data_IF_873267954993
#
_entry.id   IF_873267954993
#
_cell.length_a   1.000
_cell.length_b   1.000
_cell.length_c   1.000
_cell.angle_alpha   90.00
_cell.angle_beta   90.00
_cell.angle_gamma   90.00
#
_symmetry.space_group_name_H-M   'P 1'
#
loop_
_entity.id
_entity.type
_entity.pdbx_description
1 polymer ?
#
# COMPACT_ATOMS: atom_id res chain seq x y z
N UNK A 1 -55.34 5.08 -18.79
CA UNK A 1 -54.33 4.96 -20.16
C UNK A 1 -52.76 5.20 -19.51
N UNK A 2 -52.79 3.85 -19.77
CA UNK A 2 -50.93 3.62 -19.06
C UNK A 2 -50.04 2.73 -20.07
N UNK A 3 -49.66 3.71 -20.62
CA UNK A 3 -48.49 3.18 -21.43
C UNK A 3 -46.52 2.81 -21.08
N UNK A 4 -47.58 1.32 -21.28
CA UNK A 4 -45.71 0.60 -20.93
C UNK A 4 -44.91 0.13 -21.77
N UNK A 5 -43.45 0.98 -21.79
CA UNK A 5 -42.41 1.16 -22.66
C UNK A 5 -41.69 0.32 -22.94
N UNK A 6 -41.78 -1.45 -23.13
CA UNK A 6 -40.50 -2.20 -23.16
C UNK A 6 -39.41 -2.23 -23.65
N UNK A 7 -38.55 -1.81 -22.96
CA UNK A 7 -36.71 -2.01 -23.29
C UNK A 7 -36.77 -3.40 -24.25
N UNK A 8 -35.91 -3.40 -25.18
CA UNK A 8 -35.68 -4.10 -26.47
C UNK A 8 -34.47 -4.86 -25.55
N UNK A 9 -33.90 -6.18 -25.30
CA UNK A 9 -32.54 -7.24 -24.81
C UNK A 9 -31.76 -6.16 -25.65
N UNK A 10 -30.56 -6.65 -25.12
CA UNK A 10 -28.96 -6.49 -26.27
C UNK A 10 -29.31 -7.93 -26.69
N UNK A 11 -28.96 -7.46 -28.36
CA UNK A 11 -28.62 -8.33 -29.50
C UNK A 11 -27.24 -8.39 -29.42
N UNK A 12 -26.76 -10.14 -29.79
CA UNK A 12 -25.41 -10.99 -29.58
C UNK A 12 -24.89 -10.48 -30.56
N UNK A 13 -23.58 -10.07 -30.63
CA UNK A 13 -23.24 -9.80 -32.06
C UNK A 13 -22.07 -10.53 -32.35
N UNK A 14 -22.88 -12.19 -32.73
CA UNK A 14 -22.07 -13.22 -33.56
C UNK A 14 -22.46 -12.90 -35.28
N UNK A 15 -22.01 -12.19 -35.85
CA UNK A 15 -21.49 -11.94 -36.96
C UNK A 15 -20.23 -10.94 -37.55
N UNK A 16 -19.43 -12.08 -37.84
CA UNK A 16 -17.97 -11.06 -38.14
C UNK A 16 -18.12 -12.11 -39.69
N UNK A 17 -18.16 -11.66 -40.75
CA UNK A 17 -18.48 -12.06 -42.06
C UNK A 17 -16.82 -12.67 -42.10
N UNK A 18 -16.73 -13.65 -43.11
CA UNK A 18 -15.63 -14.20 -43.61
C UNK A 18 -14.66 -13.35 -44.25
N UNK A 19 -13.64 -13.49 -43.95
CA UNK A 19 -12.63 -13.06 -45.18
C UNK A 19 -11.64 -13.97 -45.14
N UNK A 20 -11.42 -14.40 -46.53
CA UNK A 20 -10.62 -15.35 -47.57
C UNK A 20 -9.25 -15.47 -46.55
N UNK A 21 -9.61 -17.06 -46.57
CA UNK A 21 -8.57 -17.65 -47.54
C UNK A 21 -7.04 -18.46 -46.62
N UNK A 22 -7.34 -17.70 -45.73
CA UNK A 22 -5.94 -18.51 -44.57
C UNK A 22 -6.24 -18.26 -43.38
N UNK A 23 -6.45 -19.49 -43.06
CA UNK A 23 -7.03 -20.10 -41.63
C UNK A 23 -6.47 -19.50 -40.16
N UNK A 24 -7.00 -18.75 -39.73
CA UNK A 24 -6.47 -18.13 -38.63
C UNK A 24 -5.96 -19.28 -37.46
N UNK A 25 -4.69 -19.61 -37.20
CA UNK A 25 -4.59 -20.92 -36.48
C UNK A 25 -4.80 -20.05 -34.81
N UNK A 26 -5.35 -20.49 -34.25
CA UNK A 26 -5.84 -20.32 -32.72
C UNK A 26 -4.64 -20.23 -32.03
N UNK A 27 -4.19 -19.30 -31.28
CA UNK A 27 -2.89 -18.60 -30.20
C UNK A 27 -3.18 -19.96 -28.98
N UNK A 28 -2.11 -20.74 -29.48
CA UNK A 28 -2.02 -22.11 -28.48
C UNK A 28 -2.21 -21.30 -26.51
N UNK A 29 -3.16 -21.88 -26.05
CA UNK A 29 -3.41 -21.11 -25.06
C UNK A 29 -2.99 -21.35 -23.49
N UNK A 30 -1.72 -22.58 -24.11
CA UNK A 30 -1.30 -23.44 -23.29
C UNK A 30 0.30 -23.70 -23.30
N UNK A 31 1.34 -23.48 -22.35
CA UNK A 31 3.28 -23.68 -22.48
C UNK A 31 2.66 -25.16 -22.96
N UNK A 32 2.09 -26.09 -22.88
CA UNK A 32 2.22 -27.28 -23.30
C UNK A 32 1.93 -27.77 -24.85
N UNK A 33 1.26 -27.19 -25.22
CA UNK A 33 0.51 -27.26 -26.56
C UNK A 33 1.48 -26.43 -27.59
N UNK A 34 2.75 -25.83 -26.68
CA UNK A 34 3.63 -24.76 -27.91
C UNK A 34 4.99 -26.15 -28.27
N UNK A 35 5.14 -26.93 -26.63
CA UNK A 35 5.92 -28.30 -26.89
C UNK A 35 5.57 -29.07 -27.97
N UNK A 36 4.12 -29.28 -28.04
CA UNK A 36 3.71 -30.17 -29.28
C UNK A 36 3.62 -29.91 -30.34
N UNK A 37 3.53 -28.78 -30.65
CA UNK A 37 3.75 -28.10 -32.12
C UNK A 37 5.19 -28.40 -32.51
N UNK A 38 6.11 -28.94 -32.06
CA UNK A 38 7.48 -29.18 -33.18
C UNK A 38 8.15 -28.08 -32.71
N UNK A 39 7.79 -26.88 -32.49
CA UNK A 39 8.70 -25.93 -32.51
C UNK A 39 9.98 -25.94 -32.45
N UNK A 40 11.29 -25.23 -32.45
CA UNK A 40 12.57 -25.46 -32.53
C UNK A 40 12.18 -24.14 -31.16
N UNK A 41 13.04 -24.59 -29.59
CA UNK A 41 13.37 -23.88 -29.00
C UNK A 41 14.09 -22.27 -29.74
N UNK A 42 13.32 -21.36 -28.88
CA UNK A 42 13.25 -20.26 -29.73
C UNK A 42 14.81 -20.32 -29.14
N UNK A 43 15.95 -20.30 -29.74
CA UNK A 43 17.34 -19.43 -29.40
C UNK A 43 17.16 -18.22 -29.55
N UNK A 44 17.34 -17.73 -28.41
CA UNK A 44 17.64 -16.00 -28.05
C UNK A 44 18.49 -15.80 -27.99
N UNK A 45 18.97 -14.90 -29.83
CA UNK A 45 20.54 -14.48 -29.86
C UNK A 45 20.84 -13.57 -28.37
N UNK A 46 22.45 -14.13 -28.21
CA UNK A 46 22.99 -13.56 -26.97
C UNK A 46 22.94 -12.55 -26.69
N UNK A 47 23.00 -11.72 -28.04
CA UNK A 47 23.48 -10.43 -28.45
C UNK A 47 22.06 -9.88 -27.99
N UNK A 48 20.85 -10.59 -28.30
CA UNK A 48 19.28 -9.71 -28.35
C UNK A 48 19.00 -9.20 -27.20
N UNK A 49 19.26 -10.89 -25.99
CA UNK A 49 19.36 -10.90 -24.72
C UNK A 49 19.85 -9.54 -23.96
N UNK A 50 21.48 -9.38 -24.35
CA UNK A 50 22.10 -8.51 -23.82
C UNK A 50 21.35 -7.02 -24.40
N UNK A 51 21.14 -6.77 -25.37
CA UNK A 51 20.78 -5.56 -25.51
C UNK A 51 19.18 -5.56 -25.04
N UNK A 52 18.37 -6.47 -24.78
CA UNK A 52 16.88 -6.25 -24.43
C UNK A 52 17.04 -5.87 -22.88
N UNK A 53 18.68 -6.63 -21.79
CA UNK A 53 18.94 -6.22 -20.45
C UNK A 53 18.91 -4.85 -20.04
N UNK A 54 19.81 -4.33 -21.11
CA UNK A 54 20.31 -2.90 -21.26
C UNK A 54 19.12 -1.86 -21.71
N UNK A 55 17.98 -2.15 -22.43
CA UNK A 55 17.06 -1.44 -22.47
C UNK A 55 16.08 -1.66 -20.99
N UNK A 56 15.86 -2.73 -20.74
CA UNK A 56 14.97 -2.91 -19.32
C UNK A 56 15.80 -2.05 -17.85
N UNK A 57 17.14 -2.31 -18.03
CA UNK A 57 18.27 -1.61 -16.99
C UNK A 57 17.51 -0.07 -17.29
N UNK A 58 17.62 0.51 -18.46
CA UNK A 58 18.23 1.87 -18.60
C UNK A 58 15.85 2.41 -18.31
N UNK A 59 15.43 1.09 -18.43
CA UNK A 59 13.80 1.85 -18.06
C UNK A 59 13.47 1.69 -16.92
N UNK A 60 14.12 1.02 -16.00
CA UNK A 60 14.05 1.05 -14.53
C UNK A 60 14.88 2.56 -14.02
N UNK A 61 15.90 2.35 -14.35
CA UNK A 61 16.79 3.75 -13.86
C UNK A 61 15.40 5.31 -14.43
N UNK A 62 14.97 5.26 -15.44
CA UNK A 62 14.27 5.81 -16.04
C UNK A 62 12.96 6.22 -14.85
N UNK A 63 12.43 5.46 -14.73
CA UNK A 63 11.48 4.86 -14.07
C UNK A 63 11.59 5.69 -12.42
N UNK A 64 12.83 5.26 -11.68
CA UNK A 64 13.48 5.91 -10.62
C UNK A 64 13.43 7.53 -11.06
N UNK A 65 14.36 7.49 -11.62
CA UNK A 65 14.37 9.35 -11.81
C UNK A 65 12.78 10.28 -11.62
N UNK A 66 11.94 9.52 -12.51
CA UNK A 66 10.49 9.63 -12.61
C UNK A 66 9.67 9.62 -11.21
N UNK A 67 10.04 8.53 -10.78
CA UNK A 67 9.31 8.55 -9.08
C UNK A 67 9.84 9.67 -8.12
N UNK A 68 10.96 10.38 -8.57
CA UNK A 68 12.31 11.12 -7.26
C UNK A 68 11.65 12.32 -7.97
N UNK A 69 11.17 12.50 -9.03
CA UNK A 69 10.82 13.92 -9.38
C UNK A 69 9.24 14.15 -8.72
N UNK A 70 8.49 13.09 -8.73
CA UNK A 70 7.09 12.87 -8.04
C UNK A 70 7.06 13.35 -7.07
N UNK A 71 8.33 12.77 -6.04
CA UNK A 71 8.29 12.25 -4.91
C UNK A 71 8.80 14.10 -4.30
N UNK A 72 9.57 14.80 -5.01
CA UNK A 72 9.91 16.06 -4.79
C UNK A 72 8.91 16.96 -4.69
N UNK A 73 8.28 17.05 -5.54
CA UNK A 73 6.61 17.84 -6.13
C UNK A 73 5.86 17.48 -4.91
N UNK A 74 5.18 16.33 -4.33
CA UNK A 74 4.70 15.71 -3.69
C UNK A 74 4.92 16.59 -1.91
N UNK A 75 6.36 16.19 -1.61
CA UNK A 75 7.23 17.00 -0.45
C UNK A 75 6.42 18.31 -0.51
N UNK A 76 6.79 19.11 -2.21
CA UNK A 76 6.38 20.78 -2.03
C UNK A 76 4.88 20.86 -1.19
N UNK A 77 4.49 20.16 -1.87
CA UNK A 77 3.02 20.26 -1.34
C UNK A 77 2.93 19.88 -0.22
N UNK A 78 3.05 18.95 0.62
CA UNK A 78 2.73 18.30 1.83
C UNK A 78 3.40 19.70 2.49
N UNK A 79 4.76 20.13 2.25
CA UNK A 79 5.13 21.15 2.98
C UNK A 79 4.54 22.35 3.37
N UNK A 80 3.29 22.52 2.55
CA UNK A 80 2.10 23.78 2.24
C UNK A 80 1.12 23.11 3.26
N UNK A 81 1.02 21.95 3.30
CA UNK A 81 -0.39 21.15 3.86
C UNK A 81 -1.50 20.95 2.74
N UNK A 82 -0.92 20.96 1.56
CA UNK A 82 -1.75 20.93 0.08
C UNK A 82 -1.98 19.12 -0.13
N UNK A 83 -2.45 18.45 0.77
CA UNK A 83 -2.79 17.05 0.96
C UNK A 83 -2.55 16.61 -0.46
N UNK A 84 -4.26 16.87 -0.96
CA UNK A 84 -5.04 16.41 -1.76
C UNK A 84 -3.89 16.59 -3.58
N UNK A 85 -2.86 17.94 -3.29
CA UNK A 85 -2.23 17.96 -5.05
C UNK A 85 -1.09 17.24 -4.36
N UNK A 86 -0.60 16.85 -3.27
CA UNK A 86 0.47 15.81 -3.35
C UNK A 86 -0.06 14.16 -3.60
N UNK A 87 -1.16 13.64 -3.51
CA UNK A 87 -1.74 12.67 -3.51
C UNK A 87 -1.40 11.94 -4.80
N UNK A 88 -1.87 12.84 -6.15
CA UNK A 88 -1.20 12.31 -7.54
C UNK A 88 0.12 11.69 -7.99
N UNK A 89 1.10 12.82 -7.37
CA UNK A 89 2.29 12.64 -7.48
C UNK A 89 2.91 11.30 -6.33
N UNK A 90 2.14 11.25 -4.92
CA UNK A 90 2.77 10.28 -4.57
C UNK A 90 2.11 8.56 -5.15
N UNK A 91 1.20 8.62 -6.31
CA UNK A 91 0.46 7.52 -6.77
C UNK A 91 1.47 7.35 -7.67
N UNK A 92 2.15 8.42 -8.92
CA UNK A 92 2.30 8.33 -9.72
C UNK A 92 4.10 7.61 -9.33
N UNK A 93 4.48 8.32 -7.93
CA UNK A 93 6.09 7.84 -7.87
C UNK A 93 6.20 6.21 -7.08
N UNK A 94 5.16 5.84 -6.30
CA UNK A 94 5.24 4.60 -6.34
C UNK A 94 4.44 3.44 -7.65
N UNK A 95 4.11 3.81 -8.17
CA UNK A 95 3.52 2.94 -9.55
C UNK A 95 5.29 3.01 -10.49
N UNK A 96 5.88 4.50 -10.81
CA UNK A 96 7.07 4.11 -10.94
C UNK A 96 8.27 3.56 -10.34
N UNK A 97 8.24 3.18 -9.35
CA UNK A 97 9.20 2.62 -8.20
C UNK A 97 8.30 1.94 -7.43
N UNK A 98 7.43 0.71 -7.81
CA UNK A 98 6.66 0.13 -6.26
C UNK A 98 7.71 -0.76 -5.08
N UNK A 99 9.19 -1.35 -6.00
CA UNK A 99 9.55 -1.69 -4.71
C UNK A 99 10.17 -0.88 -3.86
N UNK A 100 9.82 0.95 -3.86
CA UNK A 100 10.42 1.38 -2.90
C UNK A 100 9.13 1.74 -1.61
N UNK A 101 9.89 1.37 -0.65
CA UNK A 101 8.87 1.09 0.51
C UNK A 101 8.84 2.83 0.79
N UNK A 102 9.42 3.83 0.85
CA UNK A 102 9.06 5.21 1.15
C UNK A 102 8.36 5.89 0.37
N UNK A 103 8.09 5.50 -1.17
CA UNK A 103 6.83 6.42 -1.59
C UNK A 103 5.51 5.73 -1.26
N UNK A 104 5.65 4.39 -0.70
CA UNK A 104 4.26 3.73 -0.31
C UNK A 104 4.15 4.38 1.07
N UNK A 105 4.68 4.34 1.69
CA UNK A 105 4.76 4.76 3.65
C UNK A 105 4.14 6.67 3.19
N UNK A 106 4.86 7.46 2.17
CA UNK A 106 4.30 8.85 1.89
C UNK A 106 2.69 8.58 1.43
N UNK A 107 2.82 7.98 0.58
CA UNK A 107 1.53 7.80 0.34
C UNK A 107 0.44 6.94 1.16
N UNK A 108 0.77 6.40 2.08
CA UNK A 108 -0.16 5.86 2.65
C UNK A 108 -0.58 6.89 3.74
N UNK A 109 0.04 7.64 4.27
CA UNK A 109 0.24 9.26 5.37
C UNK A 109 -0.48 10.22 4.37
N UNK A 110 -0.62 10.39 3.19
CA UNK A 110 -1.27 11.43 2.70
C UNK A 110 -2.86 10.91 2.58
N UNK A 111 -3.12 9.76 2.18
CA UNK A 111 -4.16 8.89 2.14
C UNK A 111 -4.96 8.69 3.52
N UNK A 112 -4.14 9.09 4.51
CA UNK A 112 -4.81 8.77 6.21
C UNK A 112 -5.30 10.10 6.06
N UNK A 113 -4.27 11.10 5.87
CA UNK A 113 -4.61 12.84 6.28
C UNK A 113 -5.91 13.10 5.04
N UNK A 114 -6.28 12.96 3.71
CA UNK A 114 -7.02 13.15 2.82
C UNK A 114 -8.39 11.99 3.64
N UNK A 115 -8.27 11.53 4.47
CA UNK A 115 -9.06 10.57 4.73
C UNK A 115 -10.20 9.68 3.79
N UNK A 116 -8.94 8.71 2.72
CA UNK A 116 -8.76 7.84 2.34
C UNK A 116 -8.26 6.44 3.15
N UNK A 117 -9.46 6.07 4.28
CA UNK A 117 -8.51 5.15 4.78
C UNK A 117 -8.20 3.59 4.45
N UNK A 118 -9.40 3.59 3.84
CA UNK A 118 -8.51 2.39 2.55
C UNK A 118 -8.01 2.57 1.93
N UNK A 119 -7.24 3.51 1.17
CA UNK A 119 -6.01 3.40 0.56
C UNK A 119 -4.81 3.21 1.36
N UNK A 120 -4.78 3.79 2.23
CA UNK A 120 -3.70 4.38 3.71
C UNK A 120 -3.55 2.78 3.95
N UNK A 121 -5.17 1.62 4.50
CA UNK A 121 -4.55 0.34 4.73
C UNK A 121 -3.77 -0.18 3.98
N UNK A 122 -4.31 -0.16 3.00
CA UNK A 122 -3.85 -0.88 1.67
C UNK A 122 -2.52 -1.04 1.11
N UNK A 123 -2.13 0.39 1.24
CA UNK A 123 -0.70 0.88 0.96
C UNK A 123 0.22 0.11 2.40
N UNK A 124 -0.18 0.65 3.46
CA UNK A 124 0.42 -0.05 4.95
C UNK A 124 0.71 -1.72 4.17
N UNK A 125 -0.35 -2.57 4.42
CA UNK A 125 -0.56 -3.78 4.50
C UNK A 125 0.59 -4.25 3.38
N UNK A 126 1.13 -3.34 2.75
CA UNK A 126 1.63 -3.61 1.00
C UNK A 126 3.39 -3.85 1.56
N UNK A 127 3.49 -2.41 2.36
CA UNK A 127 4.55 -2.31 2.91
C UNK A 127 5.31 -3.90 3.58
N UNK A 128 4.37 -3.80 5.03
CA UNK A 128 4.39 -5.30 5.33
C UNK A 128 4.51 -6.58 5.37
N UNK A 129 3.60 -6.85 3.64
CA UNK A 129 3.79 -7.77 3.41
C UNK A 129 5.14 -8.05 2.54
N UNK A 130 5.33 -7.01 2.37
CA UNK A 130 7.20 -7.08 1.68
C UNK A 130 8.14 -7.04 2.77
N UNK A 131 8.14 -6.12 3.71
CA UNK A 131 8.87 -6.54 4.86
C UNK A 131 7.96 -6.49 6.72
N UNK A 132 7.57 -7.35 7.35
CA UNK A 132 7.13 -7.42 8.31
C UNK A 132 7.80 -6.69 9.24
N UNK A 133 9.15 -6.54 9.26
CA UNK A 133 9.86 -5.91 10.79
C UNK A 133 9.97 -4.58 10.14
N UNK A 134 9.10 -3.79 9.41
CA UNK A 134 9.00 -2.30 9.38
C UNK A 134 8.09 -1.83 10.51
N UNK A 135 8.48 -1.52 11.31
CA UNK A 135 7.89 -0.78 12.70
C UNK A 135 7.03 0.24 12.35
N UNK A 136 7.01 1.13 11.60
CA UNK A 136 6.38 2.30 10.97
C UNK A 136 5.67 1.67 10.31
N UNK A 137 5.79 1.54 9.28
CA UNK A 137 4.50 0.55 8.67
C UNK A 137 3.61 -0.05 9.44
N UNK A 138 3.70 -0.37 10.41
CA UNK A 138 2.87 -0.81 11.74
C UNK A 138 2.38 0.16 12.72
N UNK A 139 2.93 0.73 12.95
CA UNK A 139 2.43 1.89 13.92
C UNK A 139 1.61 2.91 12.81
N UNK A 140 1.86 3.14 11.88
CA UNK A 140 1.26 3.92 10.56
C UNK A 140 -0.20 3.60 10.46
N UNK A 141 -0.34 1.73 10.57
CA UNK A 141 -1.23 1.29 10.06
C UNK A 141 -2.38 1.18 11.29
N UNK A 142 -1.84 1.11 12.65
CA UNK A 142 -2.30 1.25 14.15
C UNK A 142 -2.97 2.16 14.23
N UNK A 143 -2.47 3.71 13.65
CA UNK A 143 -2.97 4.62 13.62
C UNK A 143 -4.49 4.98 12.71
N UNK A 144 -4.80 4.37 11.68
CA UNK A 144 -5.74 4.39 10.76
C UNK A 144 -6.95 3.49 11.44
N UNK A 145 -6.59 2.06 11.95
CA UNK A 145 -7.41 1.35 12.22
C UNK A 145 -7.57 2.00 13.77
N UNK A 146 -7.12 2.75 14.55
CA UNK A 146 -7.38 3.38 15.57
C UNK A 146 -8.56 4.50 15.27
N UNK A 147 -8.01 5.18 14.81
CA UNK A 147 -8.93 5.81 13.82
C UNK A 147 -10.84 5.37 13.29
N UNK A 148 -10.79 4.19 12.68
CA UNK A 148 -11.95 3.55 12.63
C UNK A 148 -12.77 2.87 14.06
N UNK A 149 -11.80 3.27 15.45
CA UNK A 149 -12.33 2.69 16.78
C UNK A 149 -12.04 0.99 16.43
N UNK A 150 -11.38 0.75 15.77
CA UNK A 150 -10.68 -0.82 16.06
C UNK A 150 -9.76 -1.26 16.81
N UNK A 151 -10.31 -0.90 18.05
CA UNK A 151 -8.97 -0.80 19.52
C UNK A 151 -8.33 -1.93 19.32
N UNK A 152 -8.50 -3.18 18.98
CA UNK A 152 -8.09 -4.72 19.20
C UNK A 152 -7.30 -4.82 18.04
N UNK A 153 -7.33 -4.57 16.49
CA UNK A 153 -6.33 -4.26 15.72
C UNK A 153 -5.21 -3.47 16.01
N UNK A 154 -6.38 -2.24 16.14
CA UNK A 154 -4.72 -0.98 16.25
C UNK A 154 -3.87 -1.40 17.82
N UNK A 155 -4.17 -2.06 18.69
CA UNK A 155 -3.49 -2.76 20.00
C UNK A 155 -2.66 -3.90 19.21
N UNK A 156 -3.01 -4.27 17.87
CA UNK A 156 -1.43 -5.67 17.84
C UNK A 156 -0.92 -4.81 17.01
N UNK A 157 -1.58 -3.67 15.89
CA UNK A 157 -0.48 -3.11 15.61
C UNK A 157 0.74 -2.70 16.07
N UNK A 158 0.15 -1.34 17.10
CA UNK A 158 1.20 -0.83 18.13
C UNK A 158 1.97 -2.02 18.74
N UNK A 159 1.29 -3.02 19.40
CA UNK A 159 2.51 -4.38 19.57
C UNK A 159 3.49 -4.87 19.21
N UNK A 160 3.20 -4.52 17.52
CA UNK A 160 4.20 -5.14 16.71
C UNK A 160 5.10 -4.09 16.82
N UNK A 161 4.34 -3.01 16.16
CA UNK A 161 6.01 -1.68 16.41
C UNK A 161 6.25 -1.71 17.36
N UNK A 162 6.10 -1.84 18.63
CA UNK A 162 7.11 -2.20 19.76
C UNK A 162 7.72 -3.25 20.15
N UNK A 163 7.28 -4.43 19.44
CA UNK A 163 8.39 -5.44 19.55
C UNK A 163 9.35 -5.27 18.10
N UNK A 164 9.38 -4.40 17.41
CA UNK A 164 10.59 -3.94 16.50
C UNK A 164 11.20 -2.97 16.93
N UNK A 165 10.36 -1.74 17.09
CA UNK A 165 11.47 -0.87 17.89
C UNK A 165 10.64 -0.43 19.49
N UNK A 166 11.44 -1.06 20.05
CA UNK A 166 11.06 -0.88 21.69
C UNK A 166 11.42 0.27 22.77
N UNK A 167 12.46 1.11 21.78
CA UNK A 167 12.61 2.54 22.29
C UNK A 167 11.77 3.86 22.51
N UNK A 168 11.15 3.45 21.13
CA UNK A 168 9.72 4.46 21.07
C UNK A 168 8.60 4.86 21.91
N UNK A 169 8.79 5.23 23.03
CA UNK A 169 7.87 6.18 23.73
C UNK A 169 6.35 6.59 23.16
N UNK A 170 6.63 6.75 21.83
CA UNK A 170 5.45 7.08 21.20
C UNK A 170 4.49 5.93 20.97
N UNK A 171 5.38 5.07 20.39
CA UNK A 171 4.34 3.85 20.34
C UNK A 171 4.10 3.42 21.32
N UNK A 172 4.87 3.04 22.77
CA UNK A 172 3.74 2.65 23.89
C UNK A 172 2.83 3.52 24.51
N UNK A 173 3.13 4.78 24.25
CA UNK A 173 1.66 5.65 24.54
C UNK A 173 0.38 5.23 23.86
N UNK A 174 0.51 4.87 22.59
CA UNK A 174 -0.72 4.32 21.39
C UNK A 174 -0.79 3.33 22.03
N UNK A 175 -0.01 2.58 22.08
CA UNK A 175 -0.56 1.08 22.30
C UNK A 175 -1.03 1.15 23.99
N UNK A 176 -1.00 1.75 25.17
CA UNK A 176 -2.03 1.91 26.26
C UNK A 176 -3.15 2.70 26.21
N UNK A 177 -3.47 3.63 24.96
CA UNK A 177 -4.79 3.78 24.75
C UNK A 177 -5.74 3.07 24.10
N UNK A 178 -5.52 1.91 23.73
CA UNK A 178 -6.39 1.08 23.04
C UNK A 178 -6.80 -0.31 24.21
N UNK A 179 -5.90 -0.25 24.79
CA UNK A 179 -6.60 -1.10 26.00
C UNK A 179 -7.31 -0.24 27.18
N UNK A 180 -6.73 1.66 26.99
CA UNK A 180 -7.42 1.62 28.01
C UNK A 180 -9.31 2.25 27.31
N UNK A 181 -9.42 1.90 26.04
CA UNK A 181 -10.41 2.32 25.44
C UNK A 181 -11.01 0.74 25.45
N UNK A 182 -10.85 -0.24 25.83
CA UNK A 182 -11.20 -1.90 25.81
C UNK A 182 -11.73 -1.99 27.81
N UNK A 183 -11.28 -0.65 28.33
CA UNK A 183 -11.43 -1.01 29.86
C UNK A 183 -10.80 -1.88 30.52
N UNK A 184 -9.59 -2.15 29.71
CA UNK A 184 -8.20 -2.70 30.63
C UNK A 184 -6.72 -2.43 30.91
N UNK A 185 -7.57 -1.31 32.27
CA UNK A 185 -7.02 -0.07 32.76
C UNK A 185 -5.39 -1.20 33.23
N UNK A 186 -5.26 -2.22 33.50
CA UNK A 186 -3.44 -2.71 34.03
C UNK A 186 -2.60 -2.66 32.91
N UNK A 187 -3.37 -2.70 31.81
CA UNK A 187 -2.50 -3.05 30.12
C UNK A 187 -1.76 -1.75 30.52
N UNK A 188 -3.09 -1.15 30.08
CA UNK A 188 -3.37 0.65 29.78
C UNK A 188 -2.08 1.19 30.90
N UNK A 189 -2.18 0.99 32.13
CA UNK A 189 -1.04 1.51 33.12
C UNK A 189 0.40 1.20 32.84
N UNK A 190 0.74 -0.34 31.97
CA UNK A 190 1.65 -0.99 32.11
C UNK A 190 2.38 -0.22 30.34
N UNK A 191 1.60 -0.07 29.69
CA UNK A 191 2.51 0.86 28.74
C UNK A 191 2.09 2.18 28.80
N UNK A 192 2.02 2.61 29.39
CA UNK A 192 2.51 3.89 29.76
C UNK A 192 3.16 4.44 30.69
N UNK A 193 3.63 3.54 31.60
CA UNK A 193 4.51 3.37 32.58
C UNK A 193 6.09 3.11 31.69
N UNK A 194 6.13 2.32 30.50
CA UNK A 194 7.15 1.98 30.08
C UNK A 194 6.96 3.44 28.80
N UNK A 195 6.30 3.81 28.51
CA UNK A 195 6.68 5.22 27.47
C UNK A 195 7.09 6.17 28.32
N UNK A 196 6.61 6.67 29.54
CA UNK A 196 7.41 7.10 30.54
C UNK A 196 8.53 7.09 31.04
N UNK A 197 8.82 5.60 31.00
CA UNK A 197 10.56 5.26 31.17
C UNK A 197 11.50 5.97 30.29
N UNK A 198 10.68 5.71 28.84
CA UNK A 198 11.63 6.13 27.70
C UNK A 198 11.97 7.59 27.51
N UNK A 199 10.74 8.10 28.08
CA UNK A 199 10.12 9.79 28.22
C UNK A 199 9.82 10.06 29.15
N UNK A 200 10.63 10.58 30.73
CA UNK A 200 9.43 11.18 31.33
C UNK A 200 8.79 12.94 31.20
N UNK A 201 9.18 13.26 30.24
CA UNK A 201 8.79 14.03 29.57
C UNK A 201 7.34 14.10 28.48
N UNK A 202 6.78 12.78 28.26
CA UNK A 202 5.56 12.80 27.80
C UNK A 202 5.01 13.13 28.42
N UNK A 203 3.97 14.37 28.34
CA UNK A 203 2.70 15.07 28.77
C UNK A 203 1.35 13.82 28.47
N UNK A 204 1.28 13.51 27.20
CA UNK A 204 0.27 12.70 26.92
C UNK A 204 -0.04 11.24 27.47
N UNK A 205 1.57 10.44 27.79
CA UNK A 205 1.92 9.42 28.42
C UNK A 205 1.52 9.53 29.90
N UNK A 206 1.81 11.07 30.77
CA UNK A 206 1.25 11.37 31.79
C UNK A 206 -0.18 11.65 32.40
N UNK A 207 -0.67 12.28 31.33
CA UNK A 207 -2.25 12.44 31.52
C UNK A 207 -2.95 11.20 31.35
N UNK A 208 -2.38 10.05 30.27
CA UNK A 208 -3.56 8.90 29.95
C UNK A 208 -3.31 7.91 31.13
N UNK A 209 -1.81 8.42 32.23
CA UNK A 209 -1.69 7.20 33.41
C UNK A 209 -2.90 7.86 34.30
N UNK A 210 -2.75 9.27 34.59
CA UNK A 210 -3.29 9.76 35.40
C UNK A 210 -5.05 10.07 35.19
N UNK A 211 -5.55 9.66 34.13
CA UNK A 211 -6.83 10.04 33.81
C UNK A 211 -7.21 8.85 33.87
N UNK A 212 -6.60 7.36 33.95
CA UNK A 212 -6.85 5.96 33.82
C UNK A 212 -7.88 5.46 34.94
N UNK A 213 -8.94 5.45 34.76
CA UNK A 213 -10.25 4.70 35.77
C UNK A 213 -9.68 3.29 36.57
#
# INVERSE_FOLDING_TARGET
MTVTTKTPAPTNPSTITQNDGQGFQPIPTRIRDMREAGGQPLVVDSEQSKENALICENLNELGLKLAEIHRTAAEAYMSQDLYEQALPHLEAASTFSPSEADFRMQLGFVQYITGDDAGAIKSFNQIISDDENNDEAWFNLGMVVFGQEQYTEAEYCFRRASELEADDAQTWNHRGVCPSKLERSDEARTCFANALKLDPSDEDAKYNLETLK
#
